data_IF_452685037093
#
_entry.id   IF_452685037093
#
_cell.length_a   1.000
_cell.length_b   1.000
_cell.length_c   1.000
_cell.angle_alpha   90.00
_cell.angle_beta   90.00
_cell.angle_gamma   90.00
#
_symmetry.space_group_name_H-M   'P 1'
#
loop_
_entity.id
_entity.type
_entity.pdbx_description
1 polymer ?
#
# COMPACT_ATOMS: atom_id res chain seq x y z
N UNK A 1 -39.81 -53.15 -2.38
CA UNK A 1 -38.67 -52.15 -1.10
C UNK A 1 -38.24 -51.32 -1.88
N UNK A 2 -38.44 -50.33 -1.72
CA UNK A 2 -38.08 -49.14 -2.39
C UNK A 2 -36.93 -48.46 -1.40
N UNK A 3 -36.37 -48.00 -2.00
CA UNK A 3 -35.04 -47.35 -0.77
C UNK A 3 -34.95 -45.79 -1.20
N UNK A 4 -35.58 -45.18 -0.48
CA UNK A 4 -35.63 -43.84 -1.24
C UNK A 4 -33.90 -43.66 -0.64
N UNK A 5 -33.05 -42.56 -2.15
CA UNK A 5 -31.79 -42.33 -1.51
C UNK A 5 -32.24 -40.68 -0.75
N UNK A 6 -31.91 -40.79 0.22
CA UNK A 6 -31.62 -38.89 0.37
C UNK A 6 -30.56 -38.38 0.45
N UNK A 7 -30.22 -37.35 -0.30
CA UNK A 7 -29.38 -37.07 -0.63
C UNK A 7 -29.46 -35.76 0.21
N UNK A 8 -28.32 -35.53 0.88
CA UNK A 8 -28.24 -34.36 2.24
C UNK A 8 -27.89 -33.24 1.39
N UNK A 9 -28.68 -32.19 1.00
CA UNK A 9 -28.00 -30.94 0.46
C UNK A 9 -27.52 -30.42 1.34
N UNK A 10 -25.98 -30.29 1.14
CA UNK A 10 -24.89 -29.58 1.88
C UNK A 10 -25.46 -28.19 1.97
N UNK A 11 -25.43 -27.68 3.11
CA UNK A 11 -26.07 -26.00 3.25
C UNK A 11 -25.26 -25.06 2.98
N UNK A 12 -26.02 -24.26 1.71
CA UNK A 12 -24.99 -23.03 0.98
C UNK A 12 -24.55 -22.09 2.11
N UNK A 13 -23.01 -22.13 2.20
CA UNK A 13 -22.52 -20.99 3.06
C UNK A 13 -22.85 -19.80 2.30
N UNK A 14 -23.20 -18.76 2.98
CA UNK A 14 -23.26 -17.48 2.76
C UNK A 14 -22.27 -17.12 2.03
N UNK A 15 -21.85 -16.38 1.02
CA UNK A 15 -21.44 -15.45 0.29
C UNK A 15 -20.47 -14.71 1.64
N UNK A 16 -18.84 -15.01 2.14
CA UNK A 16 -18.27 -14.25 3.22
C UNK A 16 -18.13 -13.11 2.30
N UNK A 17 -18.26 -11.94 2.81
CA UNK A 17 -18.35 -10.56 2.63
C UNK A 17 -16.81 -10.02 2.07
N UNK A 18 -16.48 -10.22 0.99
CA UNK A 18 -15.20 -9.70 0.69
C UNK A 18 -14.62 -8.72 1.02
N UNK A 19 -13.67 -8.80 2.11
CA UNK A 19 -13.68 -7.60 3.11
C UNK A 19 -12.98 -6.30 1.70
N UNK A 20 -13.29 -4.96 1.95
CA UNK A 20 -12.78 -4.01 1.21
C UNK A 20 -10.84 -3.96 1.43
N UNK A 21 -10.38 -3.71 0.59
CA UNK A 21 -8.88 -3.78 0.41
C UNK A 21 -8.71 -2.33 0.21
N UNK A 22 -7.67 -2.03 1.37
CA UNK A 22 -7.27 -0.41 1.53
C UNK A 22 -6.01 -0.20 0.67
N UNK A 23 -6.11 0.60 -0.10
CA UNK A 23 -5.22 1.68 -1.08
C UNK A 23 -4.50 2.23 -1.14
N UNK A 24 -3.88 3.11 -0.12
CA UNK A 24 -3.48 4.66 0.41
C UNK A 24 -2.50 4.66 -0.71
N UNK A 25 -1.87 6.36 -0.44
CA UNK A 25 -1.43 6.79 -1.25
C UNK A 25 -0.60 8.39 0.10
N UNK A 26 0.30 8.34 0.09
CA UNK A 26 1.45 9.06 1.42
C UNK A 26 2.09 10.01 0.52
N UNK A 27 1.30 11.45 0.23
CA UNK A 27 2.55 12.03 -0.13
C UNK A 27 2.43 13.44 0.66
N UNK A 28 4.15 13.93 0.72
CA UNK A 28 4.68 15.04 1.63
C UNK A 28 5.96 14.78 1.85
N UNK A 29 6.44 16.16 2.08
CA UNK A 29 8.15 16.07 2.03
C UNK A 29 8.70 15.35 3.38
N UNK A 30 9.88 15.09 3.62
CA UNK A 30 10.84 14.29 4.97
C UNK A 30 10.34 15.17 6.13
N UNK A 31 9.91 14.54 7.19
CA UNK A 31 9.85 14.92 8.30
C UNK A 31 8.40 15.59 8.22
N UNK A 32 7.66 15.23 7.31
CA UNK A 32 5.86 15.42 8.21
C UNK A 32 5.08 14.31 8.93
N UNK A 33 5.86 13.57 9.14
CA UNK A 33 5.44 12.51 9.76
C UNK A 33 4.49 11.46 9.75
N UNK A 34 4.93 11.06 7.83
CA UNK A 34 4.39 9.86 7.34
C UNK A 34 4.43 8.76 7.46
N UNK A 35 5.80 8.27 7.87
CA UNK A 35 6.21 6.96 8.32
C UNK A 35 5.63 6.67 9.87
N UNK A 36 5.03 8.05 10.86
CA UNK A 36 4.75 7.88 11.89
C UNK A 36 2.87 7.24 11.58
N UNK A 37 2.50 7.91 10.91
CA UNK A 37 1.08 7.10 10.54
C UNK A 37 1.15 6.42 10.50
N UNK A 38 2.16 5.53 9.46
CA UNK A 38 2.03 4.29 8.11
C UNK A 38 2.45 3.43 9.41
N UNK A 39 3.46 3.78 10.85
CA UNK A 39 3.90 2.55 11.74
C UNK A 39 2.56 2.63 12.61
N UNK A 40 1.80 3.33 12.92
CA UNK A 40 -0.08 3.30 13.59
C UNK A 40 -0.55 2.08 12.51
N UNK A 41 -0.88 2.69 11.13
CA UNK A 41 -1.55 1.40 10.14
C UNK A 41 -0.81 0.07 10.85
N UNK A 42 0.36 -0.01 10.46
CA UNK A 42 1.01 -1.18 10.37
C UNK A 42 0.92 -1.59 11.78
N UNK A 43 0.73 -1.40 12.98
CA UNK A 43 0.30 -1.36 14.42
C UNK A 43 -1.12 -2.22 14.34
N UNK A 44 -1.85 -1.78 13.94
CA UNK A 44 -3.81 -2.04 13.81
C UNK A 44 -3.68 -3.04 13.16
N UNK A 45 -2.84 -3.25 11.91
CA UNK A 45 -2.87 -4.48 10.90
C UNK A 45 -2.13 -5.55 11.76
N UNK A 46 -1.27 -5.51 12.52
CA UNK A 46 -0.62 -6.32 13.14
C UNK A 46 -1.66 -7.12 14.68
N UNK A 47 -2.59 -6.16 15.20
CA UNK A 47 -2.95 -6.63 15.98
C UNK A 47 -4.71 -7.14 15.67
N UNK A 48 -4.81 -7.22 14.67
CA UNK A 48 -5.48 -7.82 13.56
C UNK A 48 -5.01 -9.05 13.67
N UNK A 49 -4.20 -9.59 13.84
CA UNK A 49 -3.47 -11.10 13.61
C UNK A 49 -3.22 -10.98 11.88
N UNK A 50 -3.03 -10.30 11.07
CA UNK A 50 -2.51 -10.47 9.77
C UNK A 50 -0.91 -9.37 9.47
N UNK A 51 -0.01 -9.58 8.44
CA UNK A 51 1.18 -9.74 8.24
C UNK A 51 1.58 -8.51 7.94
N UNK A 52 2.63 -8.04 7.79
CA UNK A 52 2.76 -7.32 7.00
C UNK A 52 4.27 -6.89 5.89
N UNK A 53 4.75 -6.54 5.17
CA UNK A 53 6.19 -6.17 4.14
C UNK A 53 6.04 -4.83 4.11
N UNK A 54 7.36 -4.46 3.81
CA UNK A 54 8.15 -3.24 3.81
C UNK A 54 9.43 -3.36 2.75
N UNK A 55 8.79 -2.57 1.61
CA UNK A 55 9.55 -2.69 0.64
C UNK A 55 10.67 -1.24 0.85
N UNK A 56 11.62 -1.30 0.85
CA UNK A 56 12.71 0.44 1.29
C UNK A 56 13.76 -0.03 0.45
N UNK A 57 14.56 0.99 -0.59
CA UNK A 57 16.01 1.08 -0.57
C UNK A 57 16.76 1.59 0.36
N UNK A 58 16.14 1.51 1.27
CA UNK A 58 17.02 2.43 2.70
C UNK A 58 17.30 1.40 3.64
N UNK A 59 18.78 0.90 3.78
CA UNK A 59 18.86 0.07 4.78
C UNK A 59 18.83 0.29 5.96
N UNK A 60 18.85 1.83 6.71
CA UNK A 60 18.95 2.55 7.58
C UNK A 60 17.64 2.69 8.03
N UNK A 61 16.71 2.52 7.26
CA UNK A 61 14.89 2.69 7.59
C UNK A 61 14.40 1.53 7.91
N UNK A 62 13.67 1.87 8.88
CA UNK A 62 12.80 0.14 9.11
C UNK A 62 13.38 -0.74 10.10
N UNK A 63 15.03 -0.44 10.58
CA UNK A 63 15.88 -1.02 11.35
C UNK A 63 15.05 -2.06 12.71
N UNK A 64 14.27 -1.52 13.27
CA UNK A 64 13.09 -2.43 14.15
C UNK A 64 12.38 -3.41 13.96
N UNK A 65 12.60 -3.21 12.17
CA UNK A 65 11.69 -4.85 11.38
C UNK A 65 12.66 -5.92 11.23
N UNK A 66 12.49 -6.92 11.04
CA UNK A 66 13.51 -8.11 10.69
C UNK A 66 13.38 -7.92 9.42
N UNK A 67 14.74 -8.49 9.09
CA UNK A 67 14.98 -8.06 7.23
C UNK A 67 14.52 -10.03 6.78
N UNK A 68 13.75 -9.71 5.68
CA UNK A 68 13.41 -10.62 4.77
C UNK A 68 14.40 -11.08 3.61
N UNK A 69 15.48 -12.04 3.38
CA UNK A 69 16.39 -12.17 2.41
C UNK A 69 15.08 -12.44 1.02
N UNK A 70 15.68 -11.19 0.33
CA UNK A 70 15.02 -11.61 -0.94
C UNK A 70 14.57 -12.83 -2.25
N UNK A 71 15.86 -13.33 -1.80
CA UNK A 71 16.21 -14.46 -2.73
C UNK A 71 15.54 -16.06 -1.68
N UNK A 72 14.80 -15.80 -0.51
CA UNK A 72 14.32 -16.65 0.04
C UNK A 72 12.81 -17.14 0.03
N UNK A 73 11.93 -17.19 -1.10
CA UNK A 73 10.79 -16.89 -1.25
C UNK A 73 9.54 -17.87 -0.22
N UNK A 74 10.24 -18.65 0.51
CA UNK A 74 9.60 -19.04 1.97
C UNK A 74 9.26 -18.34 2.38
N UNK A 75 10.28 -17.61 2.85
CA UNK A 75 10.34 -16.45 3.98
C UNK A 75 9.20 -15.36 3.89
N UNK A 76 9.17 -14.84 2.52
CA UNK A 76 7.71 -14.10 2.46
C UNK A 76 6.21 -14.81 2.70
N UNK A 77 6.22 -16.13 2.52
CA UNK A 77 5.20 -16.97 2.46
C UNK A 77 5.00 -17.39 4.06
N UNK A 78 5.47 -17.63 4.85
CA UNK A 78 5.60 -18.33 6.10
C UNK A 78 5.60 -17.40 7.55
N UNK A 79 6.48 -16.20 6.79
CA UNK A 79 6.34 -15.09 8.12
C UNK A 79 5.09 -14.80 8.96
N UNK A 80 5.14 -14.33 10.18
CA UNK A 80 4.31 -13.67 11.12
C UNK A 80 4.90 -12.68 11.68
N UNK A 81 4.10 -11.54 11.56
CA UNK A 81 4.13 -10.10 11.98
C UNK A 81 5.04 -9.21 10.88
N UNK A 82 5.68 -8.01 11.59
CA UNK A 82 6.26 -7.27 10.05
C UNK A 82 7.79 -7.99 9.74
N UNK A 83 8.00 -7.59 8.03
CA UNK A 83 9.53 -8.01 7.55
C UNK A 83 9.41 -7.07 7.06
N UNK A 84 10.51 -6.61 6.81
CA UNK A 84 11.24 -5.49 5.47
C UNK A 84 11.97 -6.45 4.63
N UNK A 85 12.04 -5.87 3.29
CA UNK A 85 13.27 -6.19 2.32
C UNK A 85 13.63 -4.74 1.54
N UNK A 86 15.00 -5.00 1.17
CA UNK A 86 15.52 -4.50 0.73
C UNK A 86 15.78 -4.31 -1.10
N UNK A 87 15.33 -3.31 -1.53
CA UNK A 87 14.88 -3.45 -2.99
C UNK A 87 15.42 -2.05 -3.63
N UNK A 88 16.23 -2.44 -4.56
CA UNK A 88 17.20 -1.43 -5.66
C UNK A 88 16.76 -1.28 -7.15
N UNK A 89 15.53 -2.13 -7.37
CA UNK A 89 14.99 -1.91 -8.34
C UNK A 89 15.15 -3.82 -9.37
N UNK A 90 15.39 -4.62 -8.63
CA UNK A 90 15.52 -6.02 -8.56
C UNK A 90 13.89 -6.97 -8.58
N UNK A 91 13.29 -6.90 -10.33
CA UNK A 91 12.06 -7.44 -10.11
C UNK A 91 12.00 -8.55 -9.70
N UNK A 92 13.06 -9.44 -9.26
CA UNK A 92 12.67 -11.03 -8.51
C UNK A 92 12.09 -10.68 -7.60
N UNK A 93 12.03 -9.27 -7.07
CA UNK A 93 12.22 -9.31 -5.56
C UNK A 93 10.09 -8.90 -5.89
N UNK A 94 9.70 -8.19 -6.52
CA UNK A 94 8.22 -7.79 -7.05
C UNK A 94 7.53 -9.00 -7.22
N UNK A 95 8.13 -10.19 -8.20
CA UNK A 95 7.68 -11.37 -8.91
C UNK A 95 7.14 -11.99 -7.36
N UNK A 96 8.35 -12.51 -6.59
CA UNK A 96 8.29 -12.80 -4.89
C UNK A 96 7.04 -12.58 -4.37
N UNK A 97 6.91 -11.29 -4.57
CA UNK A 97 6.02 -10.28 -3.60
C UNK A 97 4.58 -11.04 -4.12
N UNK A 98 4.71 -10.10 -5.26
CA UNK A 98 2.85 -10.71 -6.50
C UNK A 98 2.90 -12.48 -6.01
N UNK A 99 3.75 -13.45 -6.15
CA UNK A 99 3.46 -14.68 -6.15
C UNK A 99 3.32 -15.04 -4.44
N UNK A 100 4.13 -14.36 -3.58
CA UNK A 100 4.06 -15.48 -2.19
C UNK A 100 3.38 -14.74 -1.03
N UNK A 101 3.04 -13.39 -1.38
CA UNK A 101 2.69 -12.70 -0.77
C UNK A 101 0.67 -12.46 -0.10
N UNK A 102 0.33 -12.29 0.28
CA UNK A 102 -1.22 -13.24 0.97
C UNK A 102 -1.46 -12.48 2.73
N UNK A 103 -3.00 -11.95 2.25
CA UNK A 103 -3.77 -11.75 3.49
C UNK A 103 -2.42 -10.73 4.66
N UNK A 104 -2.66 -9.54 3.76
CA UNK A 104 -1.73 -8.10 4.76
C UNK A 104 -1.52 -7.49 4.13
N UNK A 105 -0.50 -6.36 4.98
CA UNK A 105 -0.38 -5.12 4.74
C UNK A 105 1.24 -4.56 3.83
N UNK A 106 1.17 -4.48 2.26
CA UNK A 106 2.36 -3.86 1.98
C UNK A 106 2.71 -2.57 2.12
N UNK A 107 3.26 -1.97 2.28
CA UNK A 107 4.22 -1.12 2.41
C UNK A 107 5.37 -0.92 1.10
N UNK A 108 5.38 0.15 0.23
CA UNK A 108 5.92 0.69 -0.79
C UNK A 108 6.66 2.05 0.31
N UNK A 109 7.63 1.81 0.55
CA UNK A 109 8.45 2.65 0.93
C UNK A 109 9.40 3.87 0.11
N UNK A 110 9.31 4.85 -0.54
CA UNK A 110 10.17 5.79 -1.31
C UNK A 110 10.34 4.53 -2.65
N UNK A 111 9.08 4.14 -2.91
CA UNK A 111 9.06 3.43 -4.38
C UNK A 111 9.75 4.17 -5.85
N UNK A 112 9.89 5.17 -5.97
CA UNK A 112 10.84 6.07 -6.93
C UNK A 112 12.03 5.14 -7.04
N UNK A 113 12.53 5.08 -5.95
CA UNK A 113 13.39 4.54 -6.54
C UNK A 113 13.99 3.04 -6.99
N UNK A 114 12.98 2.12 -7.09
CA UNK A 114 12.93 1.04 -7.56
C UNK A 114 11.73 0.53 -8.47
N UNK A 115 10.67 1.68 -8.44
CA UNK A 115 9.46 1.36 -9.45
C UNK A 115 10.08 2.28 -10.75
N UNK A 116 9.94 2.14 -11.94
CA UNK A 116 10.52 2.58 -13.29
C UNK A 116 9.06 2.91 -14.08
N UNK A 117 9.57 4.21 -14.75
CA UNK A 117 8.14 4.13 -15.48
C UNK A 117 7.86 3.31 -16.40
N UNK A 118 9.01 2.67 -16.77
CA UNK A 118 8.53 1.24 -17.80
C UNK A 118 7.89 0.19 -17.05
N UNK A 119 7.97 -0.04 -15.83
CA UNK A 119 7.07 -1.11 -15.27
C UNK A 119 6.02 -0.73 -14.87
N UNK A 120 5.24 0.16 -15.34
CA UNK A 120 3.48 0.32 -15.47
C UNK A 120 2.83 -0.66 -15.24
N UNK A 121 2.77 -1.41 -16.04
CA UNK A 121 1.89 -2.84 -17.16
C UNK A 121 1.96 -3.37 -16.29
N UNK A 122 3.04 -3.65 -16.05
CA UNK A 122 3.28 -4.81 -14.76
C UNK A 122 2.70 -4.51 -13.16
N UNK A 123 3.32 -3.21 -13.03
CA UNK A 123 2.36 -2.45 -11.50
C UNK A 123 0.63 -2.88 -11.92
N UNK A 124 0.27 -2.41 -12.64
CA UNK A 124 -0.99 -2.98 -12.75
C UNK A 124 -1.97 -3.90 -12.63
N UNK A 125 -0.60 -4.73 -13.21
CA UNK A 125 -1.15 -6.40 -13.38
C UNK A 125 -0.82 -6.58 -11.43
N UNK A 126 0.09 -6.24 -11.02
CA UNK A 126 0.66 -6.58 -9.84
C UNK A 126 -0.20 -6.07 -8.16
N UNK A 127 -0.85 -4.78 -8.88
CA UNK A 127 -1.78 -4.44 -7.47
C UNK A 127 -3.72 -4.66 -8.02
N UNK A 128 -3.70 -5.50 -9.45
CA UNK A 128 -4.68 -5.85 -9.35
C UNK A 128 -4.74 -7.18 -8.59
N UNK A 129 -3.35 -8.30 -8.74
CA UNK A 129 -3.15 -9.51 -8.11
C UNK A 129 -3.12 -9.44 -6.69
N UNK A 130 -2.70 -8.32 -5.78
CA UNK A 130 -2.95 -7.99 -4.28
C UNK A 130 -4.23 -7.95 -3.93
N UNK A 131 -5.36 -7.12 -4.59
CA UNK A 131 -6.54 -7.23 -4.50
C UNK A 131 -7.44 -8.58 -4.14
N UNK A 132 -7.18 -9.70 -5.09
CA UNK A 132 -7.33 -10.98 -5.51
C UNK A 132 -7.18 -11.71 -3.63
N UNK A 133 -5.88 -11.41 -3.60
CA UNK A 133 -5.08 -11.89 -2.42
C UNK A 133 -4.97 -11.31 -0.96
N UNK A 134 -6.27 -10.41 -0.77
CA UNK A 134 -6.93 -9.96 0.59
C UNK A 134 -5.53 -8.98 1.17
N UNK A 135 -5.07 -8.19 -0.16
CA UNK A 135 -3.35 -7.48 0.37
C UNK A 135 -3.59 -6.12 0.30
N UNK A 136 -3.46 -5.24 1.58
CA UNK A 136 -4.12 -3.71 1.39
C UNK A 136 -2.45 -3.34 1.08
N UNK A 137 -2.39 -2.27 0.28
CA UNK A 137 -1.02 -1.28 0.06
C UNK A 137 -1.10 0.04 0.50
N UNK A 138 -0.10 0.59 0.94
CA UNK A 138 0.60 1.77 1.22
C UNK A 138 1.07 2.08 -0.26
N UNK A 139 1.54 3.30 -0.24
CA UNK A 139 2.42 4.04 -1.46
C UNK A 139 3.28 5.56 -0.95
N UNK A 140 5.02 5.48 -0.42
CA UNK A 140 5.03 6.92 0.22
C UNK A 140 5.79 7.40 -1.14
N UNK A 141 5.76 8.39 -1.05
CA UNK A 141 6.52 9.72 -1.75
C UNK A 141 6.54 10.95 -1.09
N UNK A 142 7.77 11.84 -1.60
CA UNK A 142 8.05 12.88 -1.15
C UNK A 142 7.48 13.81 -2.00
N UNK A 143 6.62 13.93 -2.86
CA UNK A 143 6.07 14.69 -3.38
C UNK A 143 5.09 13.67 -4.47
N UNK A 144 3.97 14.13 -5.20
CA UNK A 144 3.22 13.83 -6.27
C UNK A 144 4.31 13.72 -7.53
N UNK A 145 5.24 14.04 -8.12
CA UNK A 145 5.78 13.64 -8.82
C UNK A 145 6.85 12.30 -8.54
N UNK A 146 6.85 11.96 -7.01
CA UNK A 146 7.95 10.97 -6.42
C UNK A 146 6.88 9.65 -6.56
N UNK A 147 5.84 9.62 -6.76
CA UNK A 147 5.17 8.29 -6.93
C UNK A 147 4.59 7.88 -8.02
N UNK A 148 4.99 6.25 -8.46
CA UNK A 148 4.07 6.27 -9.96
C UNK A 148 3.21 6.33 -10.28
N UNK A 149 2.31 7.02 -11.44
CA UNK A 149 1.34 7.21 -11.65
C UNK A 149 0.46 5.91 -11.23
N UNK A 150 0.54 5.00 -11.40
CA UNK A 150 -0.34 3.76 -11.20
C UNK A 150 -0.88 3.73 -9.66
N UNK A 151 -0.13 4.25 -8.91
CA UNK A 151 -0.72 4.11 -7.29
C UNK A 151 -1.89 4.74 -7.35
N UNK A 152 -1.77 5.98 -7.88
CA UNK A 152 -2.76 7.07 -7.88
C UNK A 152 -3.91 6.68 -8.68
N UNK A 153 -3.85 6.08 -9.63
CA UNK A 153 -5.05 5.37 -10.10
C UNK A 153 -5.55 4.02 -9.43
N UNK A 154 -5.09 3.49 -8.65
CA UNK A 154 -5.85 2.49 -7.89
C UNK A 154 -6.21 3.04 -6.48
N UNK A 155 -5.20 4.08 -6.08
CA UNK A 155 -5.33 4.66 -4.45
C UNK A 155 -7.24 4.36 -4.26
N UNK A 156 -7.33 4.23 -3.00
CA UNK A 156 -8.84 4.09 -2.32
C UNK A 156 -8.66 5.28 -1.51
N UNK A 157 -7.55 6.36 -1.08
CA UNK A 157 -7.09 7.54 0.04
C UNK A 157 -6.27 8.19 -0.27
N UNK A 158 -6.14 9.32 0.15
CA UNK A 158 -4.89 9.80 -0.14
C UNK A 158 -4.58 10.31 0.98
N UNK A 159 -3.05 10.27 1.77
CA UNK A 159 -2.77 10.83 3.00
C UNK A 159 -2.20 11.82 2.76
N UNK A 160 -2.71 13.28 3.03
CA UNK A 160 -2.15 14.58 2.16
C UNK A 160 -1.23 15.23 3.51
N UNK A 161 0.07 15.73 3.27
CA UNK A 161 1.03 16.05 4.32
C UNK A 161 1.95 17.28 3.81
N UNK A 162 2.57 18.42 3.98
CA UNK A 162 3.20 19.47 3.79
C UNK A 162 3.76 18.79 2.79
N UNK A 163 3.55 19.84 1.54
CA UNK A 163 3.97 19.05 0.70
C UNK A 163 4.74 20.52 -0.56
N UNK A 164 6.12 20.88 -0.70
CA UNK A 164 6.14 21.83 -2.07
C UNK A 164 5.86 21.79 -3.97
N UNK A 165 5.31 20.17 -4.18
CA UNK A 165 5.04 19.62 -5.14
C UNK A 165 4.22 20.12 -5.73
N UNK A 166 3.92 20.24 -7.08
CA UNK A 166 2.51 20.78 -7.20
C UNK A 166 1.46 19.20 -7.76
N UNK A 167 0.59 19.10 -7.21
CA UNK A 167 -0.64 18.18 -7.61
C UNK A 167 -0.64 17.89 -9.13
N UNK A 168 -0.64 19.46 -10.12
CA UNK A 168 -1.43 19.64 -11.33
C UNK A 168 -0.33 18.14 -12.06
N UNK A 169 0.74 18.06 -11.84
CA UNK A 169 1.08 17.08 -12.42
C UNK A 169 0.90 15.59 -12.43
N UNK A 170 -0.37 15.34 -11.47
CA UNK A 170 -1.03 14.17 -11.76
C UNK A 170 -2.44 14.50 -11.70
N UNK A 171 -3.16 15.25 -12.54
CA UNK A 171 -4.90 15.38 -12.71
C UNK A 171 -5.25 14.46 -13.36
N UNK A 172 -4.35 13.80 -14.46
CA UNK A 172 -4.88 12.73 -15.33
C UNK A 172 -4.87 11.33 -14.21
N UNK A 173 -3.85 11.29 -13.16
CA UNK A 173 -4.54 10.34 -12.44
C UNK A 173 -5.25 9.82 -11.50
N UNK A 174 -5.75 11.09 -11.44
CA UNK A 174 -6.59 11.47 -9.66
C UNK A 174 -7.87 11.57 -9.57
N UNK A 175 -9.03 10.75 -9.51
CA UNK A 175 -10.22 10.85 -10.15
C UNK A 175 -10.48 12.38 -9.40
N UNK A 176 -10.37 13.03 -7.90
CA UNK A 176 -10.59 13.62 -7.27
C UNK A 176 -9.42 15.40 -7.57
N UNK A 177 -9.49 15.34 -8.46
CA UNK A 177 -8.44 16.37 -8.69
C UNK A 177 -8.34 17.73 -7.80
N UNK A 178 -9.74 18.74 -7.96
CA UNK A 178 -9.94 19.85 -7.44
C UNK A 178 -9.87 19.75 -6.47
N UNK A 179 -10.13 18.65 -5.13
CA UNK A 179 -10.27 18.55 -3.50
C UNK A 179 -8.64 18.24 -3.45
N UNK A 180 -7.79 17.34 -4.20
CA UNK A 180 -6.40 17.29 -3.94
C UNK A 180 -6.07 18.56 -3.57
N UNK A 181 -6.56 19.31 -4.75
CA UNK A 181 -5.52 20.83 -4.81
C UNK A 181 -5.86 21.64 -3.78
N UNK A 182 -7.13 22.02 -3.31
CA UNK A 182 -7.52 22.68 -2.34
C UNK A 182 -7.17 22.21 -0.95
N UNK A 183 -6.99 20.41 -0.37
CA UNK A 183 -6.55 20.17 0.57
C UNK A 183 -4.78 19.99 0.52
N UNK A 184 -3.96 20.18 -0.93
CA UNK A 184 -2.62 20.28 -0.83
C UNK A 184 -2.33 21.68 0.18
N UNK A 185 -3.46 22.64 -0.36
CA UNK A 185 -3.19 24.23 -0.12
C UNK A 185 -3.73 24.35 1.43
N UNK A 186 -4.32 23.30 1.96
CA UNK A 186 -5.05 24.27 3.07
C UNK A 186 -4.28 23.03 3.91
N UNK A 187 -3.72 22.16 4.17
CA UNK A 187 -2.40 21.74 4.60
C UNK A 187 -1.40 22.21 4.77
N UNK A 188 -1.08 22.92 3.81
CA UNK A 188 0.35 23.87 3.42
C UNK A 188 -0.05 24.53 4.62
N UNK A 189 -0.91 25.09 4.26
CA UNK A 189 -1.35 26.11 5.16
C UNK A 189 -0.83 26.03 6.84
N UNK A 190 -1.97 24.94 6.99
CA UNK A 190 -2.25 24.61 8.70
C UNK A 190 -0.52 23.72 8.91
N UNK A 191 0.18 23.18 8.35
CA UNK A 191 1.77 22.79 8.87
C UNK A 191 2.41 24.03 8.93
N UNK A 192 2.19 25.74 8.72
CA UNK A 192 2.80 26.14 9.26
C UNK A 192 3.18 26.92 10.78
N UNK A 193 1.61 26.39 11.21
CA UNK A 193 1.38 25.96 12.83
C UNK A 193 1.72 24.82 13.65
N UNK A 194 1.35 23.63 12.43
CA UNK A 194 1.94 22.04 13.16
C UNK A 194 2.30 21.46 11.89
N UNK A 195 3.57 21.13 11.74
CA UNK A 195 4.54 20.78 10.85
C UNK A 195 4.24 19.30 10.67
N UNK A 196 2.95 18.29 11.39
CA UNK A 196 2.94 17.15 11.18
C UNK A 196 0.98 16.99 10.60
N UNK A 197 -0.02 18.57 10.29
CA UNK A 197 -0.76 18.19 9.85
C UNK A 197 -0.71 17.66 8.73
N UNK A 198 -1.63 16.68 8.86
CA UNK A 198 -2.42 15.73 7.40
C UNK A 198 -4.06 15.63 7.44
N UNK A 199 -4.08 15.73 6.37
CA UNK A 199 -5.95 15.53 5.86
C UNK A 199 -5.48 14.29 5.17
N UNK A 200 -6.89 13.35 5.32
CA UNK A 200 -7.18 12.54 4.64
C UNK A 200 -8.32 12.36 3.49
N UNK A 201 -7.96 12.16 2.06
CA UNK A 201 -9.26 12.44 1.54
C UNK A 201 -9.27 10.64 0.42
N UNK A 202 -10.81 10.25 0.64
CA UNK A 202 -11.03 9.66 -0.31
C UNK A 202 -11.05 9.57 -1.86
N UNK A 203 -10.10 8.91 -2.47
CA UNK A 203 -10.58 8.89 -4.12
C UNK A 203 -11.58 7.95 -4.62
N UNK A 204 -13.01 8.65 -4.71
CA UNK A 204 -14.09 7.93 -5.01
C UNK A 204 -15.04 9.32 -6.11
#
# INVERSE_FOLDING_TARGET
>A
MNSQDVTAQKPKTKPEETREVFKMVFVGKPGTGKTTVLRSILRECLESGRRALIVTPHENEWMDIAMVHPRLQHHIRTYRGARRIICHGEKKILENIKKYFVNGFLIFDDCKAYIRPSDRVYMEQFLLALRQKDVDFACCGHGFTTIPPVFYTFATEFFIFATTDNPKKRKDDVMNYDEVEKTVNRVNQKALSNKHYYEIIKNQ
#
